data_IF_375973179071
#
_entry.id   IF_375973179071
#
_cell.length_a   1.000
_cell.length_b   1.000
_cell.length_c   1.000
_cell.angle_alpha   90.00
_cell.angle_beta   90.00
_cell.angle_gamma   90.00
#
_symmetry.space_group_name_H-M   'P 1'
#
loop_
_entity.id
_entity.type
_entity.pdbx_description
1 polymer ?
#
# COMPACT_ATOMS: atom_id res chain seq x y z
N UNK A 1 28.68 3.42 -15.85
CA UNK A 1 29.17 1.86 -15.97
C UNK A 1 27.61 1.02 -16.37
N UNK A 2 27.93 1.22 -17.85
CA UNK A 2 26.85 0.78 -18.75
C UNK A 2 28.15 -0.37 -19.56
N UNK A 3 29.30 -0.75 -19.37
CA UNK A 3 30.11 -1.80 -19.92
C UNK A 3 30.38 -3.11 -18.97
N UNK A 4 29.45 -3.80 -19.18
CA UNK A 4 29.88 -5.36 -18.26
C UNK A 4 28.85 -6.71 -18.71
N UNK A 5 27.86 -5.93 -19.22
CA UNK A 5 27.16 -7.10 -19.78
C UNK A 5 26.52 -6.83 -20.99
N UNK A 6 26.87 -7.27 -21.79
CA UNK A 6 26.37 -7.16 -23.23
C UNK A 6 24.56 -7.65 -23.47
N UNK A 7 23.85 -6.89 -22.55
CA UNK A 7 22.52 -7.18 -22.81
C UNK A 7 21.15 -6.01 -23.56
N UNK A 8 20.83 -6.70 -24.66
CA UNK A 8 19.93 -5.92 -25.55
C UNK A 8 18.80 -5.05 -24.74
N UNK A 9 18.41 -4.22 -24.88
CA UNK A 9 17.24 -3.41 -24.37
C UNK A 9 16.06 -4.26 -24.07
N UNK A 10 15.62 -5.42 -24.88
CA UNK A 10 14.76 -5.80 -24.49
C UNK A 10 14.90 -7.06 -23.26
N UNK A 11 16.69 -7.39 -22.70
CA UNK A 11 17.20 -7.87 -21.55
C UNK A 11 17.24 -7.31 -20.36
N UNK A 12 17.20 -5.85 -20.90
CA UNK A 12 17.34 -5.25 -19.59
C UNK A 12 16.07 -4.25 -19.43
N UNK A 13 15.31 -5.37 -20.07
CA UNK A 13 13.20 -4.61 -19.91
C UNK A 13 13.07 -5.22 -18.19
N UNK A 14 12.47 -4.54 -17.40
CA UNK A 14 12.40 -5.30 -15.94
C UNK A 14 11.21 -6.39 -16.08
N UNK A 15 11.53 -7.33 -16.25
CA UNK A 15 10.57 -8.67 -16.19
C UNK A 15 9.18 -8.45 -15.86
N UNK A 16 8.07 -8.89 -16.80
CA UNK A 16 6.80 -8.48 -16.29
C UNK A 16 6.51 -9.17 -14.99
N UNK A 17 5.35 -8.44 -15.02
CA UNK A 17 4.81 -9.21 -13.39
C UNK A 17 4.32 -10.84 -13.70
N UNK A 18 5.38 -11.50 -13.23
CA UNK A 18 5.56 -13.17 -13.13
C UNK A 18 5.92 -13.11 -11.58
N UNK A 19 4.62 -12.91 -10.89
CA UNK A 19 4.68 -13.61 -9.79
C UNK A 19 4.54 -15.08 -9.36
N UNK A 20 5.72 -15.70 -10.07
CA UNK A 20 5.66 -17.35 -10.06
C UNK A 20 6.45 -17.12 -8.85
N UNK A 21 5.30 -17.21 -7.79
CA UNK A 21 5.33 -17.97 -6.42
C UNK A 21 5.52 -19.46 -6.47
N UNK A 22 6.39 -20.32 -6.38
CA UNK A 22 5.63 -21.93 -5.99
C UNK A 22 5.02 -21.88 -4.65
N UNK A 23 3.70 -21.55 -4.08
CA UNK A 23 3.20 -21.81 -3.05
C UNK A 23 3.26 -22.92 -2.89
N UNK A 24 3.74 -23.39 -2.18
CA UNK A 24 3.71 -24.65 -1.24
C UNK A 24 2.76 -25.53 -0.86
N UNK A 25 1.03 -24.27 -0.79
CA UNK A 25 -0.16 -24.29 -0.51
C UNK A 25 -1.29 -23.46 -1.60
N UNK A 26 -2.24 -23.67 -1.25
CA UNK A 26 -3.38 -23.13 -2.19
C UNK A 26 -3.14 -21.81 -1.93
N UNK A 27 -2.96 -20.66 -3.07
CA UNK A 27 -3.20 -19.52 -3.34
C UNK A 27 -3.93 -18.90 -2.24
N UNK A 28 -4.23 -18.94 -1.03
CA UNK A 28 -5.47 -18.27 0.22
C UNK A 28 -6.60 -18.85 -0.74
N UNK A 29 -7.70 -17.97 -0.09
CA UNK A 29 -8.97 -18.33 0.19
C UNK A 29 -9.33 -17.78 -1.40
N UNK A 30 -8.79 -16.34 -1.92
CA UNK A 30 -9.31 -15.61 -3.10
C UNK A 30 -7.89 -15.65 -4.27
N UNK A 31 -8.36 -15.71 -5.16
CA UNK A 31 -7.45 -16.10 -6.28
C UNK A 31 -8.17 -15.81 -7.73
N UNK A 32 -7.47 -15.78 -9.04
CA UNK A 32 -7.68 -14.92 -10.03
C UNK A 32 -8.84 -15.41 -10.51
N UNK A 33 -9.15 -16.88 -10.27
CA UNK A 33 -10.65 -17.29 -11.14
C UNK A 33 -11.88 -17.20 -9.90
N UNK A 34 -11.23 -16.54 -8.77
CA UNK A 34 -12.47 -16.22 -7.88
C UNK A 34 -13.51 -15.20 -8.60
N UNK A 35 -14.48 -15.27 -8.34
CA UNK A 35 -15.63 -14.29 -9.08
C UNK A 35 -15.44 -13.25 -8.04
N UNK A 36 -15.85 -12.22 -9.36
CA UNK A 36 -15.21 -10.76 -8.61
C UNK A 36 -16.00 -9.85 -7.30
N UNK A 37 -17.38 -10.43 -6.97
CA UNK A 37 -17.88 -10.09 -5.53
C UNK A 37 -16.69 -10.50 -4.76
N UNK A 38 -16.83 -11.71 -4.48
CA UNK A 38 -15.28 -12.18 -3.46
C UNK A 38 -14.34 -11.86 -3.45
N UNK A 39 -13.69 -11.09 -4.89
CA UNK A 39 -12.12 -10.57 -4.28
C UNK A 39 -12.56 -8.77 -4.09
N UNK A 40 -13.72 -8.48 -3.94
CA UNK A 40 -14.34 -7.14 -3.80
C UNK A 40 -14.51 -7.21 -2.28
N UNK A 41 -14.81 -8.47 -1.87
CA UNK A 41 -15.74 -8.39 -0.26
C UNK A 41 -13.96 -8.76 0.28
N UNK A 42 -13.29 -9.81 -0.17
CA UNK A 42 -11.63 -10.02 0.39
C UNK A 42 -10.65 -8.75 0.22
N UNK A 43 -10.93 -7.58 -0.47
CA UNK A 43 -10.24 -6.22 -0.49
C UNK A 43 -10.94 -5.45 0.39
N UNK A 44 -12.16 -5.62 0.90
CA UNK A 44 -12.40 -4.70 2.01
C UNK A 44 -12.61 -4.86 2.82
N UNK A 45 -12.59 -6.37 3.77
CA UNK A 45 -11.93 -7.07 5.03
C UNK A 45 -10.63 -7.00 5.04
N UNK A 46 -9.75 -7.39 4.32
CA UNK A 46 -8.17 -7.13 3.79
C UNK A 46 -7.69 -5.57 4.50
N UNK A 47 -8.13 -4.77 3.23
CA UNK A 47 -8.14 -2.87 3.81
C UNK A 47 -9.22 -2.43 4.34
N UNK A 48 -9.61 -3.22 5.82
CA UNK A 48 -10.70 -2.16 6.08
C UNK A 48 -10.10 -0.92 6.41
N UNK A 49 -11.16 0.47 6.26
CA UNK A 49 -10.89 1.34 6.49
C UNK A 49 -12.07 2.22 6.45
N UNK A 50 -12.04 3.38 6.79
CA UNK A 50 -13.54 4.39 6.94
C UNK A 50 -14.27 4.11 5.52
N UNK A 51 -15.58 3.28 5.96
CA UNK A 51 -16.32 3.32 4.75
C UNK A 51 -17.63 4.32 4.38
N UNK A 52 -17.26 5.71 5.36
CA UNK A 52 -18.19 7.35 5.29
C UNK A 52 -17.53 8.08 3.92
N UNK A 53 -16.36 7.97 3.33
CA UNK A 53 -15.48 8.53 2.75
C UNK A 53 -14.06 7.62 1.95
N UNK A 54 -13.99 8.04 0.70
CA UNK A 54 -12.71 7.82 0.36
C UNK A 54 -12.06 9.02 -0.48
N UNK A 55 -10.51 8.40 -1.34
CA UNK A 55 -10.02 9.77 -1.83
C UNK A 55 -10.21 9.16 -3.17
N UNK A 56 -10.18 10.32 -4.31
CA UNK A 56 -10.18 9.79 -5.81
C UNK A 56 -8.51 10.81 -5.82
N UNK A 57 -8.23 10.44 -7.23
CA UNK A 57 -6.66 10.73 -7.82
C UNK A 57 -7.46 12.20 -8.32
N UNK A 58 -6.30 13.28 -8.73
CA UNK A 58 -6.52 14.56 -9.39
C UNK A 58 -5.28 14.40 -10.33
N UNK A 59 -5.53 15.07 -11.21
CA UNK A 59 -4.37 15.25 -12.24
C UNK A 59 -4.97 16.40 -13.05
N UNK A 60 -3.60 17.33 -12.63
CA UNK A 60 -3.62 18.67 -13.89
C UNK A 60 -2.66 18.05 -14.87
N UNK A 61 -3.99 18.01 -16.11
CA UNK A 61 -2.58 17.80 -17.15
C UNK A 61 -1.86 18.86 -18.37
N UNK A 62 -2.15 20.24 -17.77
CA UNK A 62 -1.20 20.89 -17.90
C UNK A 62 0.02 21.48 -16.83
N UNK A 63 -0.09 21.04 -15.81
CA UNK A 63 1.00 21.13 -15.27
C UNK A 63 2.01 20.06 -14.58
N UNK A 64 1.38 18.44 -15.07
CA UNK A 64 1.42 17.44 -14.78
C UNK A 64 1.48 17.50 -13.03
N UNK A 65 1.10 17.78 -12.53
CA UNK A 65 0.61 18.02 -11.04
C UNK A 65 -0.21 16.87 -10.61
N UNK A 66 0.01 15.79 -9.90
CA UNK A 66 -1.31 14.85 -9.38
C UNK A 66 -1.23 14.82 -7.70
N UNK A 67 -2.72 14.73 -7.12
CA UNK A 67 -2.33 14.22 -5.53
C UNK A 67 -4.22 13.74 -5.54
N UNK A 68 -3.73 13.14 -3.90
CA UNK A 68 -5.11 13.04 -3.64
C UNK A 68 -5.84 14.17 -2.66
N UNK A 69 -7.33 13.82 -3.24
CA UNK A 69 -8.72 14.75 -2.44
C UNK A 69 -9.67 13.65 -1.86
N UNK A 70 -10.44 13.64 -1.41
CA UNK A 70 -11.32 13.33 -0.58
C UNK A 70 -12.56 13.45 -1.78
N UNK A 71 -13.69 12.37 -1.72
CA UNK A 71 -14.94 12.37 -2.96
C UNK A 71 -15.51 13.27 -2.37
N UNK A 72 -16.26 14.07 -3.04
CA UNK A 72 -16.88 15.06 -2.28
C UNK A 72 -18.08 15.41 -3.37
N UNK A 73 -19.39 15.08 -3.17
CA UNK A 73 -21.04 14.95 -4.38
C UNK A 73 -20.73 16.78 -4.77
N UNK A 74 -20.15 16.67 -6.04
CA UNK A 74 -20.72 18.09 -7.01
C UNK A 74 -18.65 18.12 -6.90
N UNK A 75 -17.66 17.71 -6.27
CA UNK A 75 -16.48 17.72 -6.35
C UNK A 75 -15.91 18.91 -5.93
N UNK A 76 -14.41 18.50 -5.38
CA UNK A 76 -13.98 19.28 -4.47
C UNK A 76 -13.87 21.05 -4.98
N UNK A 77 -14.16 21.86 -3.73
CA UNK A 77 -13.88 23.51 -3.88
C UNK A 77 -12.77 23.71 -3.12
N UNK A 78 -11.97 24.69 -3.30
CA UNK A 78 -11.09 25.08 -2.65
C UNK A 78 -11.74 26.23 -1.68
N UNK A 79 -11.39 26.15 -0.26
CA UNK A 79 -12.49 26.99 1.23
C UNK A 79 -13.55 26.40 1.69
N UNK A 80 -13.64 24.95 0.59
CA UNK A 80 -14.90 24.53 1.44
C UNK A 80 -14.78 23.82 2.86
N UNK A 81 -15.56 24.31 4.14
CA UNK A 81 -15.37 23.75 5.65
C UNK A 81 -16.17 22.14 5.48
N UNK A 82 -15.69 21.62 6.56
CA UNK A 82 -15.45 20.24 6.46
C UNK A 82 -17.32 20.06 6.82
N UNK A 83 -17.46 20.54 7.47
CA UNK A 83 -18.99 20.59 7.90
C UNK A 83 -19.62 20.47 6.82
N UNK A 84 -19.69 21.68 5.67
CA UNK A 84 -20.06 21.26 4.14
C UNK A 84 -20.23 20.54 3.86
N UNK A 85 -19.33 19.61 3.16
CA UNK A 85 -18.66 18.46 2.63
C UNK A 85 -19.63 17.23 2.55
N UNK A 86 -20.38 16.82 1.74
CA UNK A 86 -21.20 16.00 1.44
C UNK A 86 -19.91 14.99 1.28
N UNK A 87 -19.91 14.29 2.07
CA UNK A 87 -18.70 13.10 1.35
C UNK A 87 -19.09 11.70 0.83
N UNK A 88 -18.67 11.42 0.02
CA UNK A 88 -18.97 9.95 -0.98
C UNK A 88 -18.33 8.57 0.10
N UNK A 89 -19.58 7.50 0.05
CA UNK A 89 -19.30 6.38 1.21
C UNK A 89 -18.29 5.79 -0.22
N UNK A 90 -17.15 4.89 0.27
CA UNK A 90 -16.76 3.55 -0.07
C UNK A 90 -17.66 2.53 0.06
N UNK A 91 -18.97 2.51 -1.25
CA UNK A 91 -19.75 1.60 -1.56
C UNK A 91 -19.00 0.25 -2.32
N UNK A 92 -19.16 -0.96 -2.31
CA UNK A 92 -18.58 -2.67 -3.02
C UNK A 92 -18.61 -1.89 -4.44
N UNK A 93 -19.08 -1.31 -5.01
CA UNK A 93 -19.40 -0.84 -6.78
C UNK A 93 -18.28 0.45 -7.03
N UNK A 94 -17.43 1.25 -5.90
CA UNK A 94 -16.51 2.08 -6.05
C UNK A 94 -15.27 1.47 -5.60
N UNK A 95 -15.28 0.16 -4.87
CA UNK A 95 -13.90 -0.60 -4.43
C UNK A 95 -14.11 -2.05 -5.57
N UNK A 96 -15.04 -1.96 -6.72
CA UNK A 96 -15.02 -2.47 -8.09
C UNK A 96 -14.22 -2.08 -9.14
N UNK A 97 -14.55 -0.75 -9.29
CA UNK A 97 -14.41 0.04 -10.33
C UNK A 97 -12.85 0.66 -9.67
N UNK A 98 -12.44 0.25 -9.09
CA UNK A 98 -10.81 0.83 -8.30
C UNK A 98 -10.28 -0.76 -8.41
N UNK A 99 -10.58 -1.92 -8.60
CA UNK A 99 -9.95 -3.30 -8.81
C UNK A 99 -9.87 -3.89 -10.16
N UNK A 100 -10.90 -3.25 -10.90
CA UNK A 100 -11.35 -3.57 -12.51
C UNK A 100 -10.31 -2.51 -13.10
N UNK A 101 -9.57 -1.29 -12.27
CA UNK A 101 -8.33 -0.29 -13.15
C UNK A 101 -9.81 1.37 -13.69
N UNK A 102 -10.80 0.89 -13.53
CA UNK A 102 -11.72 2.44 -14.10
C UNK A 102 -11.92 3.59 -13.25
N UNK A 103 -10.89 2.90 -11.96
CA UNK A 103 -10.35 4.49 -11.12
C UNK A 103 -9.80 4.52 -10.57
N UNK A 104 -8.79 4.92 -9.67
CA UNK A 104 -7.81 4.90 -8.21
C UNK A 104 -8.71 5.51 -7.03
N UNK A 105 -8.81 4.68 -6.18
CA UNK A 105 -9.36 5.06 -4.60
C UNK A 105 -8.05 5.39 -3.92
N UNK A 106 -8.01 6.14 -2.77
CA UNK A 106 -7.07 6.00 -1.64
C UNK A 106 -7.93 5.67 -0.32
N UNK A 107 -7.98 5.21 0.63
CA UNK A 107 -8.14 4.75 1.48
C UNK A 107 -7.80 5.35 2.43
N UNK A 108 -8.92 5.09 3.81
CA UNK A 108 -8.56 6.22 5.12
C UNK A 108 -8.62 5.06 6.22
N UNK A 109 -7.23 4.59 6.31
CA UNK A 109 -7.01 3.69 7.44
C UNK A 109 -7.60 3.36 8.88
N UNK A 110 -7.45 5.13 9.18
CA UNK A 110 -7.94 5.12 10.94
C UNK A 110 -9.18 5.60 10.99
N UNK A 111 -9.72 4.07 11.93
CA UNK A 111 -11.29 4.09 12.31
C UNK A 111 -11.36 4.51 13.22
N UNK A 112 -12.72 4.83 13.80
CA UNK A 112 -13.20 5.27 15.19
C UNK A 112 -12.82 4.79 16.50
N UNK A 113 -12.12 5.60 17.59
CA UNK A 113 -11.38 5.31 18.74
C UNK A 113 -9.92 5.23 18.18
N UNK A 114 -8.91 5.88 17.14
CA UNK A 114 -8.09 6.12 16.79
C UNK A 114 -7.23 4.51 16.31
N UNK A 115 -8.05 3.01 15.86
CA UNK A 115 -7.80 2.13 15.22
C UNK A 115 -7.32 1.69 13.83
N UNK A 116 -7.08 0.82 13.69
CA UNK A 116 -6.66 0.54 12.34
C UNK A 116 -6.91 -1.11 12.03
N UNK A 117 -6.60 -1.57 10.82
CA UNK A 117 -6.80 -3.10 10.89
C UNK A 117 -5.50 -3.86 9.99
N UNK A 118 -4.92 -2.39 9.91
CA UNK A 118 -3.33 -2.58 8.96
C UNK A 118 -2.24 -1.37 9.11
N UNK A 119 -1.42 -1.93 8.49
CA UNK A 119 -0.31 -0.65 8.83
C UNK A 119 0.78 -1.53 7.20
N UNK A 120 0.77 -0.18 6.75
CA UNK A 120 1.69 -0.28 5.53
C UNK A 120 2.95 0.73 6.72
N UNK A 121 4.31 0.53 5.67
CA UNK A 121 5.73 0.79 5.98
C UNK A 121 6.16 1.18 4.14
N UNK A 122 6.11 2.38 4.11
CA UNK A 122 6.06 2.71 2.89
C UNK A 122 8.00 3.40 2.80
N UNK A 123 8.36 2.65 1.05
CA UNK A 123 10.07 3.01 0.67
C UNK A 123 9.58 2.82 -0.13
N UNK A 124 10.51 4.86 -0.90
CA UNK A 124 10.78 5.11 -2.19
C UNK A 124 12.45 5.45 -2.15
N UNK A 125 11.78 5.63 -3.95
CA UNK A 125 13.72 6.34 -4.62
C UNK A 125 14.01 4.38 -4.48
N UNK A 126 15.73 4.66 -5.54
CA UNK A 126 16.59 3.37 -5.62
C UNK A 126 16.94 2.59 -5.01
N UNK A 127 16.78 3.08 -3.65
CA UNK A 127 17.03 1.86 -2.52
C UNK A 127 15.55 1.14 -2.16
N UNK A 128 14.28 1.17 -2.25
CA UNK A 128 13.36 0.64 -1.55
C UNK A 128 13.08 -0.61 -1.40
N UNK A 129 13.27 -1.21 -3.08
CA UNK A 129 13.13 -2.73 -2.75
C UNK A 129 14.17 -3.68 -2.10
N UNK A 130 15.69 -3.03 -1.53
CA UNK A 130 16.38 -3.86 -0.97
C UNK A 130 16.39 -3.35 1.03
N UNK A 131 15.57 -1.46 0.70
CA UNK A 131 15.25 -1.69 2.07
C UNK A 131 14.09 -2.68 2.89
N UNK A 132 12.77 -2.33 1.90
CA UNK A 132 11.67 -2.92 1.83
C UNK A 132 12.07 -4.68 2.49
N UNK A 133 12.50 -5.36 1.70
CA UNK A 133 13.19 -6.89 1.69
C UNK A 133 13.84 -6.99 2.89
N UNK A 134 14.93 -5.71 3.64
CA UNK A 134 15.33 -5.65 4.81
C UNK A 134 14.86 -5.49 5.86
N UNK A 135 13.25 -4.84 5.66
CA UNK A 135 12.25 -4.59 6.59
C UNK A 135 11.76 -5.77 7.03
N UNK A 136 11.53 -6.52 5.90
CA UNK A 136 10.60 -7.82 5.50
C UNK A 136 11.42 -9.05 6.46
N UNK A 137 12.46 -8.96 6.38
CA UNK A 137 13.48 -9.82 7.27
C UNK A 137 13.65 -9.30 8.59
N UNK A 138 13.72 -8.25 8.99
CA UNK A 138 13.62 -8.44 10.34
C UNK A 138 11.79 -8.56 11.06
N UNK A 139 10.76 -8.37 9.97
CA UNK A 139 9.62 -8.83 10.36
C UNK A 139 9.28 -10.18 10.52
N UNK A 140 10.21 -11.08 9.58
CA UNK A 140 10.08 -12.84 9.60
C UNK A 140 10.86 -12.93 10.86
N UNK A 141 12.13 -12.68 11.65
CA UNK A 141 12.91 -12.94 12.75
C UNK A 141 11.98 -12.55 13.84
N UNK A 142 11.03 -11.58 14.07
CA UNK A 142 10.08 -11.44 14.88
C UNK A 142 9.12 -12.24 14.98
N UNK A 143 9.02 -13.11 13.88
CA UNK A 143 7.29 -13.93 13.63
C UNK A 143 6.52 -13.06 13.19
N UNK A 144 6.38 -11.97 12.30
CA UNK A 144 5.50 -11.09 12.17
C UNK A 144 4.94 -11.15 10.62
N UNK A 145 3.91 -11.64 10.56
CA UNK A 145 3.62 -12.10 9.10
C UNK A 145 3.02 -10.35 8.27
N UNK A 146 3.79 -10.57 6.93
CA UNK A 146 4.20 -9.19 6.40
C UNK A 146 4.37 -9.46 5.16
N UNK A 147 3.53 -8.32 3.99
CA UNK A 147 3.24 -8.83 2.60
C UNK A 147 4.25 -7.78 1.78
N UNK A 148 4.79 -7.70 0.98
CA UNK A 148 5.87 -7.04 -0.38
C UNK A 148 4.96 -6.68 -1.07
N UNK A 149 4.63 -5.71 -1.49
CA UNK A 149 4.20 -4.73 -2.78
C UNK A 149 4.81 -4.12 -3.44
N UNK A 150 5.28 -3.93 -4.63
CA UNK A 150 5.93 -3.12 -5.39
C UNK A 150 4.92 -2.26 -6.30
N UNK A 151 5.31 -1.03 -5.91
CA UNK A 151 4.40 0.62 -6.49
C UNK A 151 4.58 0.23 -7.66
N UNK A 152 3.74 0.99 -8.31
CA UNK A 152 3.29 1.29 -9.66
C UNK A 152 4.33 1.81 -10.51
N UNK A 153 4.89 2.91 -9.48
CA UNK A 153 6.05 3.43 -10.09
C UNK A 153 7.37 2.32 -10.53
N UNK A 154 7.16 1.09 -9.91
CA UNK A 154 8.31 0.26 -9.70
C UNK A 154 9.21 0.46 -9.11
N UNK A 155 9.64 2.36 -8.89
CA UNK A 155 10.89 2.11 -7.83
C UNK A 155 10.09 2.69 -6.19
N UNK A 156 9.18 2.41 -6.06
CA UNK A 156 8.95 2.10 -4.58
C UNK A 156 8.56 0.88 -3.85
N UNK A 157 8.28 0.35 -2.74
CA UNK A 157 8.03 -0.86 -2.19
C UNK A 157 7.12 -0.70 -0.99
N UNK A 158 6.20 -1.43 -1.10
CA UNK A 158 5.25 -1.14 0.22
C UNK A 158 5.06 -2.42 1.11
N UNK A 159 5.16 -2.56 2.61
CA UNK A 159 5.33 -3.59 3.16
C UNK A 159 4.13 -3.44 4.21
N UNK A 160 3.24 -4.25 3.74
CA UNK A 160 1.80 -4.59 4.72
C UNK A 160 1.66 -5.31 5.20
N UNK A 161 1.09 -5.05 6.95
CA UNK A 161 1.19 -5.98 8.31
C UNK A 161 -0.74 -5.74 8.19
N UNK A 162 -1.22 -6.97 8.20
CA UNK A 162 -2.92 -7.09 8.69
C UNK A 162 -3.14 -7.61 9.85
N UNK A 163 -4.11 -7.33 10.73
CA UNK A 163 -4.39 -7.54 12.43
C UNK A 163 -5.84 -8.23 11.81
N UNK A 164 -5.75 -9.11 12.86
CA UNK A 164 -7.01 -9.98 13.34
C UNK A 164 -8.29 -9.23 13.17
N UNK A 165 -8.10 -8.09 14.24
CA UNK A 165 -9.07 -7.17 14.74
C UNK A 165 -8.49 -5.86 14.99
N UNK A 166 -9.19 -4.68 15.46
CA UNK A 166 -8.83 -3.37 15.01
C UNK A 166 -8.00 -3.19 16.49
N UNK A 167 -6.79 -2.83 15.95
CA UNK A 167 -5.63 -2.44 16.91
C UNK A 167 -5.86 -0.88 17.06
N UNK A 168 -5.09 -0.73 18.53
CA UNK A 168 -4.97 0.79 18.35
C UNK A 168 -3.91 1.31 17.04
N UNK A 169 -3.68 2.31 16.80
CA UNK A 169 -3.23 2.68 15.41
C UNK A 169 -1.31 3.13 15.84
N UNK A 170 -1.45 3.71 17.01
CA UNK A 170 -0.05 3.81 17.98
C UNK A 170 0.68 2.54 18.23
N UNK A 171 0.07 1.08 18.50
CA UNK A 171 0.46 -0.14 19.00
C UNK A 171 0.92 -0.43 17.60
N UNK A 172 0.36 -0.17 16.33
CA UNK A 172 0.93 -0.34 15.04
C UNK A 172 1.37 0.23 14.39
N UNK A 173 1.83 1.34 14.72
CA UNK A 173 3.13 2.10 14.46
C UNK A 173 4.46 1.94 15.17
N UNK A 174 3.96 1.66 16.61
CA UNK A 174 4.99 1.02 17.67
C UNK A 174 5.80 -0.46 16.89
N UNK A 175 4.74 -1.20 16.75
CA UNK A 175 5.36 -2.36 16.14
C UNK A 175 6.45 -1.75 14.59
N UNK A 176 5.68 -1.32 13.98
CA UNK A 176 6.20 -0.87 12.66
C UNK A 176 7.74 -0.31 12.58
N UNK A 177 7.80 0.70 13.57
CA UNK A 177 9.35 1.37 14.10
C UNK A 177 9.94 0.28 14.67
N UNK A 178 9.61 -0.53 15.24
CA UNK A 178 10.28 -1.40 16.32
C UNK A 178 11.19 -2.31 14.96
N UNK A 179 10.29 -2.87 13.97
CA UNK A 179 10.76 -3.68 12.87
C UNK A 179 11.69 -2.95 11.95
N UNK A 180 11.91 -1.37 12.08
CA UNK A 180 12.81 -0.59 11.67
C UNK A 180 13.91 -0.49 11.93
N UNK A 181 14.03 -0.57 13.72
CA UNK A 181 15.09 -0.52 14.33
C UNK A 181 16.02 -1.78 14.41
N UNK A 182 15.01 -3.30 14.62
CA UNK A 182 15.37 -4.49 13.79
C UNK A 182 16.23 -4.56 12.86
N UNK A 183 15.37 -4.75 11.53
CA UNK A 183 16.25 -4.41 10.09
C UNK A 183 17.54 -3.59 10.22
N UNK A 184 17.64 -2.28 10.74
CA UNK A 184 18.81 -1.24 10.77
C UNK A 184 20.01 -2.44 11.49
N UNK A 185 19.68 -3.39 12.74
CA UNK A 185 20.62 -4.07 13.45
C UNK A 185 21.50 -5.46 13.06
N UNK A 186 20.24 -5.83 11.78
CA UNK A 186 19.89 -7.03 10.94
C UNK A 186 21.24 -6.65 9.92
N UNK A 187 21.20 -5.41 9.35
CA UNK A 187 21.87 -5.08 8.73
C UNK A 187 23.22 -4.25 8.42
N UNK A 188 23.74 -4.17 10.18
CA UNK A 188 25.18 -3.90 10.82
C UNK A 188 25.40 -2.06 10.51
N UNK A 189 24.19 -1.27 11.24
CA UNK A 189 24.05 -0.07 11.38
C UNK A 189 24.23 0.76 10.02
N UNK A 190 23.49 -0.03 9.05
CA UNK A 190 23.39 1.05 7.84
C UNK A 190 21.89 1.45 7.63
N UNK A 191 21.34 2.79 7.85
CA UNK A 191 20.02 3.55 7.73
C UNK A 191 19.09 3.15 6.66
N UNK A 192 17.93 2.99 6.78
CA UNK A 192 17.12 2.38 5.91
C UNK A 192 16.64 3.75 4.84
N UNK A 193 17.52 4.50 4.63
CA UNK A 193 17.59 5.64 3.93
C UNK A 193 15.98 5.79 2.42
N UNK A 194 15.33 4.99 2.19
CA UNK A 194 14.40 5.18 1.02
C UNK A 194 13.07 5.02 1.90
N UNK A 195 12.93 4.75 3.47
CA UNK A 195 12.06 5.04 4.25
C UNK A 195 11.42 6.29 4.30
N UNK A 196 9.86 6.26 3.72
CA UNK A 196 9.28 7.42 4.11
C UNK A 196 8.28 7.82 5.34
N UNK A 197 7.62 6.62 5.71
CA UNK A 197 6.77 6.28 6.49
C UNK A 197 6.06 5.78 6.84
N UNK A 198 5.01 5.39 7.78
CA UNK A 198 4.03 4.73 8.28
C UNK A 198 2.79 5.05 8.43
N UNK A 199 1.86 4.07 7.54
CA UNK A 199 0.04 4.33 7.61
C UNK A 199 -0.48 3.02 8.43
N UNK A 200 -1.50 3.84 8.94
CA UNK A 200 -1.82 5.24 9.32
C UNK A 200 -1.14 5.94 9.92
N UNK A 201 -0.70 7.43 9.46
CA UNK A 201 0.09 8.24 9.94
C UNK A 201 -0.74 8.83 11.60
#
# INVERSE_FOLDING_TARGET
MLRLLELTPARASPPGPVQTGFFEARPGPVDRQSAPEVKVDFFGALFAARTDIYAVRWENTRTGKAGWLPAVRGGWRKGMRHEDRDYLPLTREVVRAHLSGEMHIGLYPLLDGDRCCWLAADFDGQAATLDALAYLKAARACAVPAALEVSRSGVGAHVWMFFAAPVPAETARRLGTALLREAMALRGHMDLASYDRLFPA
#
